data_IF_427566334315
#
_entry.id   IF_427566334315
#
_cell.length_a   1.000
_cell.length_b   1.000
_cell.length_c   1.000
_cell.angle_alpha   90.00
_cell.angle_beta   90.00
_cell.angle_gamma   90.00
#
_symmetry.space_group_name_H-M   'P 1'
#
loop_
_entity.id
_entity.type
_entity.pdbx_description
1 polymer ?
#
# COMPACT_ATOMS: atom_id res chain seq x y z
N UNK A 1 9.32 5.61 -24.52
CA UNK A 1 8.99 6.05 -23.37
C UNK A 1 9.52 5.45 -22.35
N UNK A 2 10.12 6.03 -21.21
CA UNK A 2 10.05 5.55 -20.21
C UNK A 2 9.06 5.27 -18.96
N UNK A 3 8.36 4.50 -18.68
CA UNK A 3 7.44 4.40 -18.10
C UNK A 3 7.97 5.01 -16.30
N UNK A 4 7.84 5.89 -16.19
CA UNK A 4 8.35 6.06 -14.70
C UNK A 4 7.13 5.47 -13.83
N UNK A 5 7.08 4.69 -12.51
CA UNK A 5 6.49 3.84 -11.62
C UNK A 5 6.19 5.26 -10.43
N UNK A 6 5.26 5.37 -10.00
CA UNK A 6 4.60 5.67 -8.93
C UNK A 6 3.96 4.19 -7.67
N UNK A 7 4.96 4.87 -6.57
CA UNK A 7 5.16 3.52 -5.54
C UNK A 7 4.39 4.29 -3.91
N UNK A 8 3.04 3.77 -3.14
CA UNK A 8 3.00 4.24 -1.99
C UNK A 8 3.22 2.92 -1.08
N UNK A 9 3.68 3.41 0.15
CA UNK A 9 3.93 2.27 1.18
C UNK A 9 2.60 2.50 2.52
N UNK A 10 2.23 1.51 2.72
CA UNK A 10 1.05 2.06 3.09
C UNK A 10 0.64 1.29 4.76
N UNK A 11 0.81 1.95 6.06
CA UNK A 11 0.82 1.52 7.05
C UNK A 11 -0.30 1.75 8.50
N UNK A 12 -0.93 0.95 8.55
CA UNK A 12 -1.65 1.20 9.85
C UNK A 12 -1.61 0.33 11.05
N UNK A 13 -2.08 0.27 12.20
CA UNK A 13 -1.99 -0.14 13.56
C UNK A 13 -2.95 -1.65 13.28
N UNK A 14 -3.69 -1.89 12.49
CA UNK A 14 -4.74 -2.70 12.55
C UNK A 14 -4.60 -3.04 10.89
N UNK A 15 -5.09 -4.18 10.75
CA UNK A 15 -5.52 -4.86 9.48
C UNK A 15 -6.83 -4.22 8.41
N UNK A 16 -7.80 -4.26 9.74
CA UNK A 16 -8.85 -3.93 8.97
C UNK A 16 -8.53 -2.07 7.80
N UNK A 17 -8.40 -1.74 8.87
CA UNK A 17 -7.82 -0.18 8.41
C UNK A 17 -6.89 0.24 6.90
N UNK A 18 -5.43 -1.21 7.03
CA UNK A 18 -5.17 -1.22 6.21
C UNK A 18 -5.57 -1.53 4.59
N UNK A 19 -6.60 -2.77 5.18
CA UNK A 19 -7.27 -3.27 3.54
C UNK A 19 -8.19 -2.04 3.59
N UNK A 20 -9.03 -1.40 4.27
CA UNK A 20 -9.35 0.29 3.71
C UNK A 20 -8.59 0.93 3.04
N UNK A 21 -7.35 1.08 3.40
CA UNK A 21 -6.72 2.40 2.54
C UNK A 21 -6.22 1.87 0.82
N UNK A 22 -5.68 0.26 1.11
CA UNK A 22 -5.40 -0.33 0.08
C UNK A 22 -6.48 -0.39 -1.11
N UNK A 23 -7.67 -0.63 -0.60
CA UNK A 23 -8.86 -0.26 -1.19
C UNK A 23 -8.95 1.01 -2.00
N UNK A 24 -8.75 2.13 -1.29
CA UNK A 24 -8.66 3.04 -1.54
C UNK A 24 -7.55 3.67 -2.88
N UNK A 25 -6.51 3.57 -2.74
CA UNK A 25 -5.57 3.20 -3.58
C UNK A 25 -5.87 2.43 -4.63
N UNK A 26 -6.33 1.39 -4.82
CA UNK A 26 -7.18 0.73 -6.15
C UNK A 26 -8.19 1.32 -6.88
N UNK A 27 -8.93 2.25 -6.36
CA UNK A 27 -9.94 3.15 -6.62
C UNK A 27 -8.91 3.85 -7.61
N UNK A 28 -8.05 4.35 -7.25
CA UNK A 28 -7.39 5.01 -7.24
C UNK A 28 -6.29 4.63 -8.93
N UNK A 29 -6.34 3.33 -9.03
CA UNK A 29 -5.24 3.05 -9.88
C UNK A 29 -4.42 2.39 -9.66
N UNK A 30 -4.06 2.04 -8.61
CA UNK A 30 -3.14 1.56 -7.54
C UNK A 30 -3.33 0.16 -7.90
N UNK A 31 -1.93 -0.89 -8.67
CA UNK A 31 -1.73 -2.16 -8.17
C UNK A 31 -0.81 -2.87 -6.64
N UNK A 32 -2.17 -3.65 -6.00
CA UNK A 32 -1.24 -3.91 -4.65
C UNK A 32 0.64 -4.55 -5.03
N UNK A 33 1.44 -4.53 -4.33
CA UNK A 33 2.17 -5.42 -4.34
C UNK A 33 2.79 -5.88 -3.15
N UNK A 34 2.12 -7.12 -3.25
CA UNK A 34 2.46 -8.26 -2.60
C UNK A 34 2.03 -7.73 -0.76
N UNK A 35 2.63 -8.73 -0.40
CA UNK A 35 1.35 -9.52 1.05
C UNK A 35 1.15 -8.43 2.47
N UNK A 36 0.74 -8.51 3.29
CA UNK A 36 0.59 -7.01 4.06
C UNK A 36 1.64 -7.77 5.45
N UNK A 37 2.66 -7.18 5.63
CA UNK A 37 3.30 -7.48 6.17
C UNK A 37 3.01 -7.09 7.81
N UNK A 38 2.81 -8.62 8.80
CA UNK A 38 2.49 -8.01 10.15
C UNK A 38 3.24 -8.34 11.20
N UNK A 39 3.62 -7.50 12.14
CA UNK A 39 4.28 -8.04 13.39
C UNK A 39 3.64 -7.95 14.47
N UNK A 40 3.60 -8.46 15.27
CA UNK A 40 3.20 -8.16 16.83
C UNK A 40 3.94 -8.41 17.57
N UNK A 41 5.08 -7.24 17.41
CA UNK A 41 6.09 -7.15 18.73
C UNK A 41 5.72 -6.43 19.91
N UNK A 42 6.00 -6.65 20.99
CA UNK A 42 5.76 -6.05 22.55
C UNK A 42 5.10 -4.69 22.75
N UNK A 43 4.29 -4.14 21.79
CA UNK A 43 3.25 -3.01 21.94
C UNK A 43 2.64 -2.76 21.23
N UNK A 44 2.56 -3.14 19.96
CA UNK A 44 1.44 -3.11 18.86
C UNK A 44 1.48 -3.95 17.69
N UNK A 45 0.53 -4.28 17.15
CA UNK A 45 -0.12 -4.67 15.66
C UNK A 45 0.49 -3.38 14.77
N UNK A 46 1.58 -3.97 13.49
CA UNK A 46 1.68 -3.22 12.60
C UNK A 46 1.10 -3.85 11.49
N UNK A 47 0.71 -3.32 10.49
CA UNK A 47 -0.04 -3.95 9.16
C UNK A 47 0.76 -2.90 7.87
N UNK A 48 1.27 -3.74 7.14
CA UNK A 48 2.26 -2.80 5.80
C UNK A 48 2.13 -3.17 4.84
N UNK A 49 1.24 -2.35 4.04
CA UNK A 49 0.73 -2.65 2.17
C UNK A 49 1.95 -1.85 1.13
N UNK A 50 2.37 -2.08 -0.11
CA UNK A 50 2.65 -1.20 -1.07
C UNK A 50 2.24 -1.54 -2.39
N UNK A 51 1.56 -0.37 -2.57
CA UNK A 51 0.80 -0.08 -4.38
C UNK A 51 2.14 0.54 -5.29
N UNK A 52 1.53 0.06 -6.35
CA UNK A 52 2.19 0.83 -7.28
C UNK A 52 1.44 1.07 -8.30
N UNK A 53 1.39 2.39 -9.42
CA UNK A 53 0.64 2.59 -11.14
C UNK A 53 1.74 3.43 -12.10
N UNK A 54 1.78 3.07 -13.09
CA UNK A 54 2.36 4.14 -14.12
C UNK A 54 2.28 5.43 -13.41
N UNK A 55 3.34 6.36 -13.24
CA UNK A 55 3.34 7.67 -13.38
C UNK A 55 2.24 8.25 -14.85
N UNK A 56 1.72 9.10 -14.87
CA UNK A 56 1.59 10.06 -15.89
C UNK A 56 3.01 10.78 -16.28
N UNK A 57 3.10 10.42 -17.44
CA UNK A 57 4.43 11.50 -17.61
C UNK A 57 3.28 12.93 -18.40
N UNK A 58 4.07 13.72 -17.20
CA UNK A 58 3.58 15.69 -17.46
C UNK A 58 4.20 15.58 -18.60
#
# INVERSE_FOLDING_TARGET
METTMEYKILKRNSHSELMGDVNEQIAKGFVPLGGVAMDRSHGGAFAQAMVKRPSAAE
#
